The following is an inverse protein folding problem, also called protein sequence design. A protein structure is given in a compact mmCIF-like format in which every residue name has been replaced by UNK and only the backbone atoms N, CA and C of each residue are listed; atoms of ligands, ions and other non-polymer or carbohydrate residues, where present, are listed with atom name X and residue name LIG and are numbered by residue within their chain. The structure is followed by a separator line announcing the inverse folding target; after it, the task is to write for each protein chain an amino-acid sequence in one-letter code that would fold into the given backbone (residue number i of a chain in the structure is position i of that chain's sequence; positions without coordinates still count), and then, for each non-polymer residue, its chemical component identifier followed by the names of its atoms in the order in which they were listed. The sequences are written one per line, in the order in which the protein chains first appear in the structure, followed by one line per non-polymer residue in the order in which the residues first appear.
data_IF_531547045668
#
_entry.id   IF_531547045668
#
_cell.length_a   1.000
_cell.length_b   1.000
_cell.length_c   1.000
_cell.angle_alpha   90.00
_cell.angle_beta   90.00
_cell.angle_gamma   90.00
#
_symmetry.space_group_name_H-M   'P 1'
#
loop_
_entity.id
_entity.type
_entity.pdbx_description
1 polymer ?
#
# COMPACT_ATOMS: atom_id res chain seq x y z
N UNK A 1 10.58 20.62 -13.05
CA UNK A 1 9.31 20.47 -12.86
C UNK A 1 9.03 19.23 -11.99
N UNK A 2 9.39 18.22 -11.65
CA UNK A 2 9.39 17.08 -10.69
C UNK A 2 9.97 17.41 -8.76
N UNK A 3 10.65 18.52 -8.85
CA UNK A 3 10.99 19.17 -7.75
C UNK A 3 9.36 20.10 -7.07
N UNK A 4 9.36 20.37 -7.93
CA UNK A 4 7.57 21.15 -7.58
C UNK A 4 6.40 20.38 -7.49
N UNK A 5 6.19 19.13 -7.74
CA UNK A 5 5.52 18.21 -7.90
C UNK A 5 5.61 17.12 -6.39
N UNK A 6 6.60 17.13 -6.16
CA UNK A 6 7.08 16.36 -5.04
C UNK A 6 6.95 17.15 -3.68
N UNK A 7 7.11 18.31 -3.80
CA UNK A 7 7.14 19.65 -2.87
C UNK A 7 5.23 20.02 -2.81
N UNK A 8 4.36 19.59 -3.83
CA UNK A 8 3.55 20.01 -3.82
C UNK A 8 3.10 18.73 -3.37
N UNK A 9 3.25 17.42 -3.29
CA UNK A 9 2.74 16.11 -3.04
C UNK A 9 3.02 15.85 -1.64
N UNK A 10 3.93 16.22 -0.78
CA UNK A 10 4.55 15.94 0.55
C UNK A 10 5.16 17.31 0.96
N UNK A 11 3.79 18.32 1.46
CA UNK A 11 4.01 19.62 1.97
C UNK A 11 3.91 19.87 3.24
N UNK A 12 3.18 18.56 4.39
CA UNK A 12 3.74 18.85 5.78
C UNK A 12 4.88 19.06 6.18
N UNK A 13 5.48 19.60 6.82
CA UNK A 13 6.41 19.44 7.89
C UNK A 13 6.61 18.42 9.14
N UNK A 14 5.10 17.86 8.70
CA UNK A 14 4.69 16.64 9.84
C UNK A 14 3.89 15.90 8.84
N UNK A 15 5.08 14.49 8.22
CA UNK A 15 3.95 13.96 7.25
C UNK A 15 2.58 13.07 7.50
N UNK A 16 2.97 12.98 8.78
CA UNK A 16 1.21 12.10 9.17
C UNK A 16 0.27 13.29 9.78
N UNK A 17 0.63 14.81 9.83
CA UNK A 17 -0.71 15.74 10.10
C UNK A 17 -1.15 15.88 8.59
N UNK A 18 -0.38 15.36 7.48
CA UNK A 18 -1.42 15.51 6.40
C UNK A 18 -2.70 15.25 6.39
N UNK A 19 -3.38 15.83 6.00
CA UNK A 19 -5.26 15.66 6.09
C UNK A 19 -5.38 14.30 5.04
N UNK A 20 -4.58 14.32 3.69
CA UNK A 20 -4.72 13.26 2.94
C UNK A 20 -3.84 12.01 3.35
N UNK A 21 -3.33 12.17 4.29
CA UNK A 21 -2.09 11.11 4.28
C UNK A 21 -2.34 9.35 4.43
N UNK A 22 -4.33 9.41 4.97
CA UNK A 22 -4.09 7.84 4.79
C UNK A 22 -4.92 7.54 3.44
N UNK A 23 -4.83 8.30 2.73
CA UNK A 23 -5.53 8.02 0.82
C UNK A 23 -4.01 8.20 0.34
N UNK A 24 -2.74 8.72 0.49
CA UNK A 24 -1.55 9.23 0.46
C UNK A 24 -1.21 7.47 0.20
N UNK A 25 -1.43 7.43 1.54
CA UNK A 25 -0.72 6.03 2.29
C UNK A 25 -1.47 4.66 1.35
N UNK A 26 -2.57 4.89 1.20
CA UNK A 26 -3.42 3.38 0.22
C UNK A 26 -3.16 3.75 -0.75
N UNK A 27 -3.05 4.38 -1.94
CA UNK A 27 -2.57 4.90 -3.12
C UNK A 27 -1.32 4.38 -3.29
N UNK A 28 -0.37 5.03 -2.78
CA UNK A 28 1.33 4.10 -2.96
C UNK A 28 1.40 2.72 -2.34
N UNK A 29 0.62 2.51 -1.42
CA UNK A 29 0.89 1.14 -1.04
C UNK A 29 0.25 -0.06 -1.73
N UNK A 30 -1.02 0.12 -2.58
CA UNK A 30 -1.30 -0.47 -3.18
C UNK A 30 -0.48 -0.85 -4.56
N UNK A 31 -0.22 0.51 -4.77
CA UNK A 31 1.08 0.50 -6.46
C UNK A 31 1.93 -0.43 -5.91
N UNK A 32 2.73 -0.22 -4.79
CA UNK A 32 3.53 -0.99 -4.35
C UNK A 32 3.51 -1.91 -4.19
N UNK A 33 2.81 -2.90 -2.96
CA UNK A 33 2.89 -4.15 -2.16
C UNK A 33 1.23 -4.84 -3.31
N UNK A 34 1.28 -4.84 -4.06
CA UNK A 34 -0.27 -5.24 -4.36
C UNK A 34 -0.15 -5.42 -6.25
N UNK A 35 -0.04 -4.04 -6.96
CA UNK A 35 -0.03 -3.75 -8.60
C UNK A 35 1.76 -4.38 -8.43
N UNK A 36 2.63 -3.21 -8.35
CA UNK A 36 4.52 -3.85 -8.96
C UNK A 36 4.70 -5.87 -8.41
N UNK A 37 3.70 -6.23 -8.24
CA UNK A 37 4.37 -7.69 -8.25
C UNK A 37 3.22 -8.58 -9.45
N UNK A 38 2.80 -9.47 -8.86
CA UNK A 38 2.31 -10.79 -10.35
C UNK A 38 1.08 -10.46 -10.45
N UNK A 39 -0.40 -8.96 -10.04
CA UNK A 39 -0.90 -8.43 -10.75
C UNK A 39 -1.01 -7.81 -11.99
N UNK A 40 0.51 -7.17 -12.06
CA UNK A 40 0.78 -6.48 -13.15
C UNK A 40 1.13 -7.65 -14.24
N UNK A 41 2.49 -8.41 -13.91
CA UNK A 41 2.49 -9.91 -14.89
C UNK A 41 1.22 -10.31 -15.11
N UNK A 42 -0.06 -10.68 -14.54
CA UNK A 42 -0.96 -11.31 -14.80
C UNK A 42 -1.94 -10.07 -15.87
N UNK A 43 -1.44 -9.13 -16.12
CA UNK A 43 -2.21 -7.79 -16.76
C UNK A 43 -1.77 -7.73 -17.82
N UNK A 44 -0.40 -8.21 -18.10
CA UNK A 44 0.31 -8.24 -19.06
C UNK A 44 0.23 -9.38 -20.09
N UNK A 45 0.07 -10.25 -19.17
CA UNK A 45 0.01 -12.02 -19.57
C UNK A 45 -1.71 -11.53 -20.24
N UNK A 46 -2.78 -10.30 -20.17
CA UNK A 46 -4.00 -11.10 -20.81
C UNK A 46 -4.78 -11.66 -19.94
N UNK A 47 -4.60 -12.02 -18.61
CA UNK A 47 -5.13 -12.49 -17.76
C UNK A 47 -6.42 -11.74 -16.75
N UNK A 48 -5.80 -10.86 -16.61
CA UNK A 48 -7.13 -9.57 -16.30
C UNK A 48 -6.99 -8.46 -17.51
N UNK A 49 -8.35 -7.86 -17.28
CA UNK A 49 -8.49 -6.72 -18.33
C UNK A 49 -8.33 -5.74 -17.34
N UNK A 50 -8.18 -4.39 -18.13
CA UNK A 50 -8.33 -2.93 -17.27
C UNK A 50 -9.37 -2.85 -16.91
N UNK A 51 -10.31 -2.90 -16.71
CA UNK A 51 -11.72 -3.23 -15.72
C UNK A 51 -11.07 -3.90 -14.42
N UNK A 52 -10.78 -5.24 -14.34
CA UNK A 52 -10.57 -5.77 -13.35
C UNK A 52 -9.51 -5.37 -12.19
N UNK A 53 -8.63 -4.86 -12.99
CA UNK A 53 -7.09 -4.22 -12.62
C UNK A 53 -7.78 -2.94 -11.71
N UNK A 54 -8.50 -2.18 -12.66
CA UNK A 54 -9.30 -0.82 -11.73
C UNK A 54 -10.47 -1.21 -10.42
N UNK A 55 -11.10 -2.48 -10.97
CA UNK A 55 -12.19 -2.92 -9.18
C UNK A 55 -11.31 -3.64 -8.50
N UNK A 56 -10.10 -3.85 -8.77
CA UNK A 56 -9.16 -4.41 -7.64
C UNK A 56 -8.55 -3.31 -7.37
N UNK A 57 -7.96 -2.20 -7.97
CA UNK A 57 -7.34 -1.41 -7.18
C UNK A 57 -8.62 0.01 -6.22
N UNK A 58 -9.26 -0.16 -6.99
CA UNK A 58 -10.33 0.57 -5.74
C UNK A 58 -10.78 -0.63 -4.30
N UNK A 59 -10.90 -1.86 -4.46
CA UNK A 59 -10.87 -2.73 -3.37
C UNK A 59 -9.85 -2.63 -2.44
N UNK A 60 -8.64 -2.62 -3.34
CA UNK A 60 -7.44 -2.58 -2.23
C UNK A 60 -6.91 -0.89 -1.47
N UNK A 61 -7.24 0.05 -1.86
CA UNK A 61 -7.91 1.19 -1.65
C UNK A 61 -8.22 1.32 -0.39
N UNK A 62 -10.08 0.67 -0.68
CA UNK A 62 -10.48 0.96 0.47
C UNK A 62 -10.17 0.20 1.68
N UNK A 63 -9.58 -0.81 1.24
CA UNK A 63 -9.67 -1.90 2.51
C UNK A 63 -7.89 -1.26 3.50
N UNK A 64 -7.20 -0.85 2.61
CA UNK A 64 -5.84 -0.33 3.32
C UNK A 64 -6.41 1.26 3.75
N UNK A 65 -7.26 2.16 3.48
CA UNK A 65 -7.47 2.83 4.04
C UNK A 65 -7.71 2.76 5.55
N UNK A 66 -8.73 1.53 5.94
CA UNK A 66 -9.00 1.11 7.32
C UNK A 66 -7.87 0.75 7.75
N UNK A 67 -6.80 -0.46 7.47
CA UNK A 67 -5.71 -0.48 8.06
C UNK A 67 -5.03 0.84 8.68
N UNK A 68 -4.82 1.57 7.50
CA UNK A 68 -4.29 2.48 7.60
C UNK A 68 -4.64 3.85 9.33
N UNK A 69 -5.78 3.82 8.89
CA UNK A 69 -6.76 4.37 10.26
C UNK A 69 -6.19 4.02 11.24
N UNK A 70 -6.85 2.64 11.40
CA UNK A 70 -6.31 2.07 12.56
C UNK A 70 -4.90 1.99 13.15
N UNK A 71 -4.06 2.25 12.13
CA UNK A 71 -2.82 2.07 13.14
C UNK A 71 -2.14 3.63 13.44
N UNK A 72 -2.85 4.70 12.69
CA UNK A 72 -2.26 6.10 13.36
C UNK A 72 -2.85 6.68 14.38
N UNK A 73 -4.23 6.28 14.12
CA UNK A 73 -5.16 6.62 15.36
C UNK A 73 -4.82 5.66 16.41
N UNK A 74 -3.95 4.80 16.58
CA UNK A 74 -2.82 4.36 17.66
C UNK A 74 -3.65 3.96 18.92
N UNK A 75 -5.02 3.46 18.25
CA UNK A 75 -6.10 2.72 18.99
C UNK A 75 -6.14 1.15 19.06
N UNK A 76 -5.25 0.96 20.49
CA UNK A 76 -4.79 -0.59 20.83
C UNK A 76 -5.97 -1.40 21.31
N UNK A 77 -6.99 -1.00 21.35
CA UNK A 77 -8.20 -1.55 21.39
C UNK A 77 -8.98 -2.17 19.80
N UNK A 78 -8.78 -1.39 18.82
CA UNK A 78 -9.29 -1.36 17.85
C UNK A 78 -8.39 -2.39 17.25
N UNK A 79 -6.71 -2.12 16.99
CA UNK A 79 -5.63 -3.13 16.76
C UNK A 79 -5.64 -4.19 17.70
N UNK A 80 -5.94 -4.51 18.62
CA UNK A 80 -6.44 -5.87 19.41
C UNK A 80 -7.51 -6.69 18.81
N UNK A 81 -8.76 -5.51 18.43
CA UNK A 81 -9.83 -6.55 17.35
C UNK A 81 -9.48 -6.92 15.91
N UNK A 82 -8.62 -6.27 15.24
CA UNK A 82 -7.97 -6.14 14.18
C UNK A 82 -7.53 -7.48 14.19
N UNK A 83 -6.19 -7.77 15.32
CA UNK A 83 -5.65 -9.01 15.61
C UNK A 83 -5.74 -10.28 15.29
N UNK A 84 -7.17 -10.10 16.25
CA UNK A 84 -7.96 -11.32 16.60
C UNK A 84 -8.44 -11.78 15.06
N UNK A 85 -8.08 -11.32 13.81
CA UNK A 85 -8.94 -11.64 12.90
C UNK A 85 -7.81 -12.20 12.26
N UNK A 86 -6.71 -12.17 12.47
CA UNK A 86 -5.69 -13.49 12.14
C UNK A 86 -5.33 -14.77 12.78
N UNK A 87 -5.84 -14.60 14.08
CA UNK A 87 -6.28 -15.94 14.86
C UNK A 87 -7.27 -16.47 14.00
N UNK A 88 -7.95 -16.19 13.20
CA UNK A 88 -9.01 -17.28 12.64
C UNK A 88 -8.81 -17.37 11.43
N UNK A 89 -7.88 -16.42 10.32
CA UNK A 89 -7.21 -16.75 8.80
C UNK A 89 -5.66 -16.38 8.36
N UNK A 90 -4.89 -16.46 9.20
CA UNK A 90 -3.93 -16.30 9.00
C UNK A 90 -2.75 -17.25 9.67
N UNK A 91 -2.78 -18.19 10.70
CA UNK A 91 -2.57 -19.41 11.01
C UNK A 91 -1.54 -19.91 9.96
N UNK A 92 -1.86 -20.75 9.12
CA UNK A 92 -1.21 -21.57 8.07
C UNK A 92 -0.49 -20.72 7.14
N UNK A 93 -0.08 -19.24 7.16
CA UNK A 93 0.66 -18.58 6.68
C UNK A 93 2.05 -18.45 7.30
N UNK A 94 2.58 -18.76 6.81
CA UNK A 94 4.41 -18.57 7.23
C UNK A 94 4.83 -17.34 7.39
N UNK A 95 5.21 -16.96 8.13
CA UNK A 95 6.12 -15.38 8.65
C UNK A 95 6.42 -14.58 7.14
N UNK A 96 5.83 -14.08 7.06
CA UNK A 96 6.56 -12.72 5.88
C UNK A 96 7.17 -12.62 6.03
N UNK A 97 8.56 -13.29 4.77
CA UNK A 97 9.83 -12.77 4.38
C UNK A 97 10.20 -11.53 4.10
N UNK A 98 10.78 -10.80 4.68
CA UNK A 98 10.72 -9.28 4.02
C UNK A 98 11.48 -9.50 2.91
N UNK A 99 11.24 -8.68 1.98
CA UNK A 99 11.93 -8.56 0.76
C UNK A 99 13.35 -8.07 0.94
N UNK A 100 14.27 -9.03 0.51
CA UNK A 100 15.77 -8.75 0.83
C UNK A 100 16.29 -7.03 0.14
N UNK A 101 15.66 -6.78 -0.63
CA UNK A 101 15.59 -5.33 -1.27
C UNK A 101 15.13 -4.47 -0.19
N UNK A 102 15.81 -3.66 0.35
CA UNK A 102 15.75 -2.15 0.84
C UNK A 102 15.38 -1.73 0.23
N UNK A 103 14.15 -0.69 0.65
CA UNK A 103 13.39 0.55 0.04
C UNK A 103 13.83 1.50 -0.90
N UNK A 104 14.94 1.82 -0.55
CA UNK A 104 15.82 3.03 -1.71
C UNK A 104 16.40 2.11 -2.64
N UNK A 105 16.83 0.77 -2.35
CA UNK A 105 17.06 -0.08 -3.93
C UNK A 105 15.83 -0.08 -4.50
N UNK A 106 15.06 -0.42 -4.20
CA UNK A 106 13.78 -0.19 -5.09
C UNK A 106 13.16 1.29 -5.81
N UNK A 107 13.36 1.78 -4.78
CA UNK A 107 13.24 3.62 -5.65
C UNK A 107 14.37 3.49 -6.47
N UNK A 108 15.39 2.87 -6.83
CA UNK A 108 16.44 3.48 -7.92
C UNK A 108 16.14 2.27 -9.52
N UNK A 109 15.41 1.58 -8.66
CA UNK A 109 14.66 0.83 -10.36
C UNK A 109 13.68 1.67 -10.72
N UNK A 110 12.63 2.41 -10.11
CA UNK A 110 11.63 2.87 -10.27
C UNK A 110 12.04 3.90 -11.52
N UNK A 111 13.04 4.78 -10.88
CA UNK A 111 13.65 6.01 -11.90
C UNK A 111 14.61 5.80 -12.79
N UNK A 112 14.61 4.23 -13.58
CA UNK A 112 15.59 3.84 -14.55
C UNK A 112 14.64 3.09 -15.61
N UNK A 113 13.18 3.36 -15.30
CA UNK A 113 12.38 2.60 -16.16
C UNK A 113 11.34 3.84 -16.68
#
# INVERSE_FOLDING_TARGET
MEENFFSNYVNAEKLLDDPDIIHKLSVVTTHYAYRNGPVEDMHADGKLSENDIEELYEFMQIKLTVVFNLILEQNNEMIKKYLLMGMFFGQDWDYAMPECMDFEEFLHILKNV
#
